data_IF_238828491915
#
_entry.id   IF_238828491915
#
_cell.length_a   1.000
_cell.length_b   1.000
_cell.length_c   1.000
_cell.angle_alpha   90.00
_cell.angle_beta   90.00
_cell.angle_gamma   90.00
#
_symmetry.space_group_name_H-M   'P 1'
#
loop_
_entity.id
_entity.type
_entity.pdbx_description
1 polymer ?
#
# COMPACT_ATOMS: atom_id res chain seq x y z
N UNK A 1 -5.40 28.41 -7.63
CA UNK A 1 -6.27 27.37 -7.23
C UNK A 1 -6.48 25.91 -8.30
N UNK A 2 -6.31 24.74 -8.80
CA UNK A 2 -6.27 23.85 -9.65
C UNK A 2 -6.64 22.61 -8.96
N UNK A 3 -8.05 22.45 -9.02
CA UNK A 3 -8.60 20.69 -8.14
C UNK A 3 -7.77 20.07 -9.13
N UNK A 4 -6.66 18.91 -7.91
CA UNK A 4 -6.28 17.92 -8.90
C UNK A 4 -6.73 17.32 -9.60
N UNK A 5 -6.27 17.24 -11.25
CA UNK A 5 -6.92 16.41 -12.28
C UNK A 5 -6.88 15.11 -11.60
N UNK A 6 -7.97 14.29 -11.93
CA UNK A 6 -8.68 12.98 -11.20
C UNK A 6 -7.73 12.24 -12.24
N UNK A 7 -7.20 11.10 -11.16
CA UNK A 7 -6.41 9.96 -11.74
C UNK A 7 -7.12 9.20 -13.34
N UNK A 8 -6.53 9.05 -14.31
CA UNK A 8 -7.76 7.94 -15.16
C UNK A 8 -7.01 6.52 -15.12
N UNK A 9 -7.66 6.06 -15.62
CA UNK A 9 -7.70 4.48 -15.71
C UNK A 9 -6.63 4.06 -16.22
N UNK A 10 -5.42 3.31 -16.50
CA UNK A 10 -4.25 3.12 -16.90
C UNK A 10 -4.10 1.49 -16.52
N UNK A 11 -3.30 0.48 -17.64
CA UNK A 11 -2.85 -0.34 -17.67
C UNK A 11 -1.75 -0.50 -16.76
N UNK A 12 -1.37 0.43 -17.02
CA UNK A 12 -0.15 0.86 -15.70
C UNK A 12 -0.64 0.26 -14.62
N UNK A 13 -1.38 1.64 -14.14
CA UNK A 13 -2.23 1.55 -12.83
C UNK A 13 -2.68 0.16 -12.23
N UNK A 14 -3.54 -0.33 -13.30
CA UNK A 14 -3.94 -1.66 -13.03
C UNK A 14 -3.32 -2.83 -12.91
N UNK A 15 -1.82 -3.08 -13.45
CA UNK A 15 -1.07 -3.87 -12.68
C UNK A 15 -0.21 -3.33 -11.45
N UNK A 16 -0.26 -2.56 -11.56
CA UNK A 16 0.90 -2.27 -10.19
C UNK A 16 -0.64 -2.06 -8.88
N UNK A 17 -1.91 -1.82 -8.83
CA UNK A 17 -2.80 -2.35 -8.41
C UNK A 17 -2.95 -4.08 -7.50
N UNK A 18 -2.72 -4.93 -9.04
CA UNK A 18 -2.85 -5.83 -8.68
C UNK A 18 -1.19 -6.35 -8.07
N UNK A 19 -0.23 -6.18 -8.30
CA UNK A 19 0.97 -6.34 -7.51
C UNK A 19 1.48 -6.32 -5.66
N UNK A 20 0.06 -4.46 -6.06
CA UNK A 20 0.14 -3.99 -4.10
C UNK A 20 -1.12 -5.13 -3.75
N UNK A 21 -2.14 -5.52 -4.12
CA UNK A 21 -2.46 -6.63 -3.81
C UNK A 21 -2.14 -8.13 -3.41
N UNK A 22 -1.39 -8.48 -4.35
CA UNK A 22 -0.82 -9.74 -4.24
C UNK A 22 0.36 -10.06 -3.41
N UNK A 23 0.70 -8.68 -2.71
CA UNK A 23 1.98 -8.56 -1.77
C UNK A 23 1.17 -8.46 -0.18
N UNK A 24 -0.74 -8.82 -0.13
CA UNK A 24 -1.27 -9.19 1.32
C UNK A 24 -0.48 -10.23 1.72
N UNK A 25 -0.26 -10.55 2.96
CA UNK A 25 -0.78 -11.66 3.59
C UNK A 25 -1.90 -12.50 3.87
N UNK A 26 -2.40 -13.30 4.14
CA UNK A 26 -3.28 -14.33 4.58
C UNK A 26 -4.55 -13.14 5.43
N UNK A 27 -4.18 -12.48 6.10
CA UNK A 27 -5.05 -11.58 6.96
C UNK A 27 -4.94 -10.26 6.17
N UNK A 28 -4.52 -9.71 4.75
CA UNK A 28 -4.81 -8.81 3.91
C UNK A 28 -4.17 -7.61 4.78
N UNK A 29 -2.63 -7.85 5.16
CA UNK A 29 -1.67 -7.50 5.61
C UNK A 29 -0.27 -7.07 5.00
N UNK A 30 0.21 -5.97 4.88
CA UNK A 30 1.24 -5.65 4.06
C UNK A 30 2.30 -5.93 4.76
N UNK A 31 2.88 -7.22 5.34
CA UNK A 31 3.96 -7.15 6.21
C UNK A 31 5.33 -7.40 5.76
N UNK A 32 6.49 -6.67 6.25
CA UNK A 32 7.66 -6.90 5.95
C UNK A 32 8.40 -7.02 7.18
N UNK A 33 9.77 -8.33 6.51
CA UNK A 33 10.74 -8.80 7.56
C UNK A 33 11.39 -7.38 8.34
N UNK A 34 11.32 -7.34 9.36
CA UNK A 34 11.90 -5.94 9.89
C UNK A 34 11.56 -6.34 11.67
N UNK A 35 12.28 -5.55 12.22
CA UNK A 35 12.18 -5.53 13.81
C UNK A 35 11.44 -4.31 14.40
N UNK A 36 11.32 -3.96 15.02
CA UNK A 36 10.52 -2.73 15.96
C UNK A 36 11.45 -2.23 16.43
N UNK A 37 11.08 -1.14 15.96
CA UNK A 37 12.80 -0.09 17.08
C UNK A 37 12.73 0.37 18.52
N UNK A 38 11.82 0.26 18.88
CA UNK A 38 11.23 1.14 20.09
C UNK A 38 10.68 -0.05 21.35
N UNK A 39 11.05 -1.16 20.99
CA UNK A 39 11.10 -2.17 21.64
C UNK A 39 12.20 -2.70 22.10
N UNK A 40 12.63 -2.98 23.13
CA UNK A 40 13.90 -3.98 23.74
C UNK A 40 14.59 -5.06 23.08
N UNK A 41 15.88 -5.29 23.32
CA UNK A 41 16.57 -6.21 22.67
C UNK A 41 15.92 -7.80 22.02
N UNK A 42 15.05 -8.14 23.77
CA UNK A 42 14.05 -8.96 23.82
C UNK A 42 12.93 -9.39 22.62
N UNK A 43 12.81 -7.73 21.78
CA UNK A 43 12.02 -8.23 20.42
C UNK A 43 12.10 -9.27 19.52
N UNK A 44 11.40 -10.77 19.42
CA UNK A 44 11.46 -11.67 18.34
C UNK A 44 9.80 -11.02 17.34
N UNK A 45 9.48 -10.08 17.24
CA UNK A 45 8.58 -9.43 16.18
C UNK A 45 9.73 -9.46 14.89
N UNK A 46 9.65 -10.23 14.28
CA UNK A 46 10.58 -9.87 12.43
C UNK A 46 9.59 -9.72 12.01
N UNK A 47 7.84 -9.97 11.43
CA UNK A 47 7.33 -9.05 10.87
C UNK A 47 6.61 -8.08 11.00
N UNK A 48 6.71 -6.62 10.81
CA UNK A 48 6.15 -5.57 11.06
C UNK A 48 5.09 -5.05 9.79
N UNK A 49 4.35 -4.06 10.12
CA UNK A 49 3.84 -2.91 9.02
C UNK A 49 4.50 -1.84 8.94
N UNK A 50 5.34 -1.74 8.37
CA UNK A 50 6.15 -0.34 8.16
C UNK A 50 5.06 0.79 7.53
N UNK A 51 4.92 1.69 8.43
CA UNK A 51 3.82 2.76 8.47
C UNK A 51 4.07 3.47 6.73
N UNK A 52 5.26 3.68 6.37
CA UNK A 52 5.59 4.02 4.72
C UNK A 52 5.30 3.12 4.11
N UNK A 53 5.69 1.64 4.05
CA UNK A 53 5.27 1.01 2.97
C UNK A 53 3.21 1.08 2.64
N UNK A 54 2.73 0.84 3.99
CA UNK A 54 1.20 0.97 4.11
C UNK A 54 0.66 2.18 3.61
N UNK A 55 1.05 3.36 3.64
CA UNK A 55 0.77 4.59 2.96
C UNK A 55 0.68 4.47 1.88
N UNK A 56 2.26 4.13 1.37
CA UNK A 56 2.25 3.91 -0.08
C UNK A 56 1.04 3.27 -1.01
N UNK A 57 1.27 2.11 -0.54
CA UNK A 57 0.36 1.21 -1.10
C UNK A 57 -1.19 1.06 -0.96
N UNK A 58 -2.07 2.23 0.17
CA UNK A 58 -2.84 2.65 0.53
C UNK A 58 -3.06 3.60 -0.73
N UNK A 59 -2.19 4.40 -0.81
CA UNK A 59 -2.47 5.41 -1.95
C UNK A 59 -2.47 4.71 -3.58
N UNK A 60 -1.77 3.91 -3.90
CA UNK A 60 -1.72 3.13 -4.96
C UNK A 60 -3.25 2.53 -5.20
N UNK A 61 -4.21 2.10 -3.95
CA UNK A 61 -5.77 1.87 -4.22
C UNK A 61 -6.55 2.70 -4.25
N UNK A 62 -5.83 4.08 -3.40
CA UNK A 62 -7.28 5.25 -3.89
C UNK A 62 -6.89 5.73 -4.68
N UNK A 63 -5.89 5.80 -5.37
CA UNK A 63 -5.63 6.14 -7.41
C UNK A 63 -6.28 5.45 -8.17
N UNK A 64 -6.65 3.97 -7.84
CA UNK A 64 -7.40 3.10 -8.80
C UNK A 64 -8.56 3.19 -8.48
N UNK A 65 -9.37 3.40 -7.40
CA UNK A 65 -10.86 3.95 -6.67
C UNK A 65 -11.12 5.18 -7.07
N UNK A 66 -10.11 6.25 -7.48
CA UNK A 66 -10.75 7.36 -8.24
C UNK A 66 -10.59 7.15 -9.41
N UNK A 67 -9.86 6.60 -10.11
CA UNK A 67 -9.76 6.07 -11.61
C UNK A 67 -10.83 5.37 -12.10
N UNK A 68 -11.24 5.09 -11.20
CA UNK A 68 -12.29 3.84 -11.38
C UNK A 68 -13.33 4.75 -11.49
N UNK A 69 -14.22 5.53 -10.60
CA UNK A 69 -15.41 6.40 -10.46
C UNK A 69 -15.19 8.07 -11.44
N UNK A 70 -13.83 7.84 -12.86
CA UNK A 70 -13.76 8.48 -13.46
C UNK A 70 -13.75 8.06 -14.55
N UNK A 71 -14.51 6.73 -15.10
CA UNK A 71 -15.23 6.04 -16.03
C UNK A 71 -16.66 6.84 -16.26
#
# INVERSE_FOLDING_TARGET
NEEPAMPRMSGKLRRHTAEVLSSLDERGAWVQDGRMRNFGEDNDTRRVIESATFAKNLRVLATYIAAMGAE
#
